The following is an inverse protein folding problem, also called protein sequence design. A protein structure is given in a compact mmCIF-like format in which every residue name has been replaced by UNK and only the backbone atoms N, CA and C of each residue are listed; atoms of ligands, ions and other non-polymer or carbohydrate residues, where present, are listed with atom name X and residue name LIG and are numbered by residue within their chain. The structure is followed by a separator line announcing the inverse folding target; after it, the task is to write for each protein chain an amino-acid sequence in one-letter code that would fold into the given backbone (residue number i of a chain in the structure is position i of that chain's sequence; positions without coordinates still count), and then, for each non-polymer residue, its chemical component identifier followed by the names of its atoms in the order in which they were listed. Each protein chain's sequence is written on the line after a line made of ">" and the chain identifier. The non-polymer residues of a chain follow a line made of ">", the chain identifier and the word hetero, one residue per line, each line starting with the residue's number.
data_IF_521632104192
#
_entry.id   IF_521632104192
#
_cell.length_a   1.000
_cell.length_b   1.000
_cell.length_c   1.000
_cell.angle_alpha   90.00
_cell.angle_beta   90.00
_cell.angle_gamma   90.00
#
_symmetry.space_group_name_H-M   'P 1'
#
loop_
_entity.id
_entity.type
_entity.pdbx_description
1 polymer ?
#
# COMPACT_ATOMS: atom_id res chain seq x y z
N UNK A 1 -39.14 -20.91 -41.36
CA UNK A 1 -37.41 -20.63 -40.85
C UNK A 1 -37.40 -19.97 -40.01
N UNK A 2 -37.49 -20.01 -38.87
CA UNK A 2 -37.48 -18.38 -37.65
C UNK A 2 -36.06 -18.76 -37.40
N UNK A 3 -34.68 -17.51 -37.45
CA UNK A 3 -33.78 -17.43 -37.08
C UNK A 3 -33.83 -16.59 -36.01
N UNK A 4 -33.15 -17.74 -34.96
CA UNK A 4 -32.92 -17.43 -33.21
C UNK A 4 -31.73 -16.80 -33.46
N UNK A 5 -32.11 -15.39 -32.92
CA UNK A 5 -31.16 -14.47 -32.57
C UNK A 5 -30.28 -15.05 -31.33
N UNK A 6 -29.18 -14.73 -31.28
CA UNK A 6 -27.90 -15.38 -30.17
C UNK A 6 -28.04 -14.32 -29.11
N UNK A 7 -28.30 -14.11 -28.30
CA UNK A 7 -28.53 -13.29 -26.90
C UNK A 7 -26.93 -13.46 -26.80
N UNK A 8 -25.76 -12.68 -26.88
CA UNK A 8 -24.09 -13.05 -26.29
C UNK A 8 -24.83 -12.14 -25.27
N UNK A 9 -24.14 -13.07 -24.00
CA UNK A 9 -24.55 -12.55 -22.51
C UNK A 9 -23.10 -11.68 -22.14
N UNK A 10 -23.66 -10.69 -21.45
CA UNK A 10 -22.06 -9.67 -21.05
C UNK A 10 -21.17 -10.09 -20.29
N UNK A 11 -19.93 -10.20 -20.69
CA UNK A 11 -18.70 -10.61 -20.04
C UNK A 11 -19.20 -9.89 -18.09
N UNK A 12 -18.98 -10.79 -17.52
CA UNK A 12 -18.95 -10.34 -16.46
C UNK A 12 -17.54 -9.76 -15.65
N UNK A 13 -17.39 -8.57 -15.80
CA UNK A 13 -16.23 -7.64 -15.20
C UNK A 13 -16.12 -7.89 -14.02
N UNK A 14 -14.44 -8.79 -13.97
CA UNK A 14 -13.87 -9.04 -12.49
C UNK A 14 -13.92 -7.86 -11.09
N UNK A 15 -14.04 -7.55 -10.04
CA UNK A 15 -13.15 -6.33 -9.55
C UNK A 15 -11.98 -6.33 -9.57
N UNK A 16 -11.02 -7.02 -10.18
CA UNK A 16 -9.85 -7.05 -10.90
C UNK A 16 -9.88 -6.00 -11.80
N UNK A 17 -10.48 -6.04 -12.74
CA UNK A 17 -11.01 -5.36 -13.90
C UNK A 17 -10.93 -4.16 -13.65
N UNK A 18 -12.14 -3.39 -13.12
CA UNK A 18 -12.70 -2.43 -12.80
C UNK A 18 -11.53 -1.55 -12.23
N UNK A 19 -10.74 -2.20 -11.32
CA UNK A 19 -9.99 -1.60 -10.31
C UNK A 19 -8.53 -0.80 -11.90
N UNK A 20 -8.73 -1.96 -12.86
CA UNK A 20 -7.73 -1.38 -14.18
C UNK A 20 -8.27 -0.47 -15.28
N UNK A 21 -9.96 -0.62 -15.39
CA UNK A 21 -10.36 0.14 -16.05
C UNK A 21 -10.65 1.69 -15.46
N UNK A 22 -10.67 2.02 -14.19
CA UNK A 22 -10.44 3.05 -13.19
C UNK A 22 -9.48 3.66 -13.80
N UNK A 23 -7.94 2.92 -13.46
CA UNK A 23 -6.91 3.21 -13.97
C UNK A 23 -6.32 3.91 -15.83
N UNK A 24 -6.90 3.20 -16.59
CA UNK A 24 -7.13 3.57 -17.80
C UNK A 24 -7.55 4.77 -17.90
N UNK A 25 -8.37 5.03 -17.25
CA UNK A 25 -9.21 6.53 -18.01
C UNK A 25 -8.27 7.49 -16.86
N UNK A 26 -7.92 7.09 -15.22
CA UNK A 26 -6.94 7.98 -14.80
C UNK A 26 -5.67 8.60 -15.31
N UNK A 27 -4.78 7.47 -16.44
CA UNK A 27 -4.07 7.56 -16.83
C UNK A 27 -4.02 8.18 -18.09
N UNK A 28 -5.27 8.21 -19.08
CA UNK A 28 -5.93 9.26 -20.04
C UNK A 28 -6.14 10.63 -19.68
N UNK A 29 -6.86 10.64 -18.42
CA UNK A 29 -6.97 12.39 -18.07
C UNK A 29 -5.81 12.99 -18.27
N UNK A 30 -4.45 12.84 -17.89
CA UNK A 30 -3.66 13.61 -17.60
C UNK A 30 -3.83 14.32 -15.66
N UNK A 31 -4.93 13.91 -14.98
CA UNK A 31 -4.84 14.71 -13.87
C UNK A 31 -3.91 13.90 -12.98
N UNK A 32 -3.25 14.43 -12.90
CA UNK A 32 -2.11 14.25 -11.38
C UNK A 32 -2.86 14.81 -10.38
N UNK A 33 -2.57 14.25 -9.19
CA UNK A 33 -3.55 15.04 -8.16
C UNK A 33 -2.11 16.27 -8.34
N UNK A 34 -2.99 17.34 -8.53
CA UNK A 34 -2.08 18.54 -8.60
C UNK A 34 -2.23 18.76 -6.71
N UNK A 35 -0.86 18.93 -6.25
CA UNK A 35 -0.96 19.59 -4.76
C UNK A 35 -1.55 20.76 -5.16
N UNK A 36 -2.90 20.73 -4.61
CA UNK A 36 -3.48 21.87 -4.61
C UNK A 36 -2.95 22.99 -3.66
N UNK A 37 -2.86 24.38 -3.85
CA UNK A 37 -2.75 25.55 -2.85
C UNK A 37 -3.76 25.44 -2.30
N UNK A 38 -4.30 25.66 -1.08
CA UNK A 38 -5.33 25.73 -0.21
C UNK A 38 -6.32 26.65 -0.80
N UNK A 39 -7.27 26.16 -1.08
CA UNK A 39 -8.32 27.00 -1.19
C UNK A 39 -9.81 26.50 -0.16
N UNK A 40 -9.87 27.22 1.01
CA UNK A 40 -11.07 26.61 1.52
C UNK A 40 -12.68 26.61 1.14
N UNK A 41 -12.96 25.50 1.05
CA UNK A 41 -14.44 24.76 1.05
C UNK A 41 -14.81 24.41 2.47
N UNK A 42 -15.79 25.59 2.71
CA UNK A 42 -16.57 24.84 3.75
C UNK A 42 -17.93 24.74 3.68
N UNK A 43 -18.42 23.22 3.52
CA UNK A 43 -19.94 22.99 3.69
C UNK A 43 -20.22 22.59 4.81
N UNK A 44 -20.88 22.81 4.98
CA UNK A 44 -21.59 22.38 6.62
C UNK A 44 -22.48 21.31 6.28
N UNK A 45 -22.29 20.28 7.12
CA UNK A 45 -23.43 19.09 6.99
C UNK A 45 -23.87 19.34 8.16
N UNK A 46 -25.20 18.96 8.80
CA UNK A 46 -25.85 18.99 9.53
C UNK A 46 -25.11 17.86 10.76
N UNK A 47 -25.40 18.07 12.02
CA UNK A 47 -24.94 17.48 13.39
C UNK A 47 -25.92 16.54 13.47
N UNK A 48 -25.96 14.93 13.03
CA UNK A 48 -26.83 14.42 13.66
C UNK A 48 -26.38 13.70 15.34
N UNK A 49 -27.05 13.79 16.44
CA UNK A 49 -26.83 14.03 17.47
C UNK A 49 -27.44 12.65 17.89
N UNK A 50 -27.08 11.83 18.67
CA UNK A 50 -27.38 10.66 19.26
C UNK A 50 -25.88 9.81 19.84
N UNK A 51 -25.81 10.42 21.50
CA UNK A 51 -24.61 9.74 22.31
C UNK A 51 -25.75 8.17 22.49
N UNK A 52 -24.73 6.88 22.07
CA UNK A 52 -24.94 6.01 22.64
C UNK A 52 -23.38 5.57 23.24
N UNK A 53 -23.49 5.61 24.42
CA UNK A 53 -22.19 4.97 25.46
C UNK A 53 -22.10 3.38 25.25
N UNK A 54 -21.13 3.55 24.52
CA UNK A 54 -20.64 1.98 24.62
C UNK A 54 -19.53 1.63 24.99
N UNK A 55 -19.84 0.46 26.06
CA UNK A 55 -18.60 0.34 26.92
C UNK A 55 -17.83 -0.35 25.96
N UNK A 56 -16.74 0.09 25.77
CA UNK A 56 -16.05 -0.95 25.04
C UNK A 56 -14.46 -1.60 26.43
N UNK A 57 -14.86 -3.15 26.52
CA UNK A 57 -13.90 -4.26 27.08
C UNK A 57 -13.09 -4.16 26.05
N UNK A 58 -11.67 -3.61 26.98
CA UNK A 58 -10.10 -3.64 26.84
C UNK A 58 -9.91 -4.77 26.30
N UNK A 59 -10.17 -5.18 25.11
CA UNK A 59 -9.34 -6.49 24.58
C UNK A 59 -7.73 -5.86 24.58
N UNK A 60 -7.09 -6.81 25.00
CA UNK A 60 -5.47 -6.39 25.10
C UNK A 60 -4.93 -6.71 23.73
N UNK A 61 -4.53 -6.16 22.74
CA UNK A 61 -3.49 -6.62 21.49
C UNK A 61 -2.46 -7.38 21.71
N UNK A 62 -2.78 -9.04 21.38
CA UNK A 62 -1.92 -9.78 21.27
C UNK A 62 -0.92 -9.63 19.98
N UNK A 63 0.48 -9.21 20.23
CA UNK A 63 1.39 -9.07 19.67
C UNK A 63 1.71 -9.85 19.34
N UNK A 64 1.16 -10.60 18.42
CA UNK A 64 2.36 -11.81 18.15
C UNK A 64 2.87 -11.68 16.38
N UNK A 65 3.77 -11.07 16.41
CA UNK A 65 4.76 -10.23 15.07
C UNK A 65 5.18 -12.02 14.44
N UNK A 66 4.68 -12.48 12.99
CA UNK A 66 5.02 -13.34 12.37
C UNK A 66 6.30 -13.36 12.45
N UNK A 67 7.62 -14.36 12.85
CA UNK A 67 8.99 -14.23 12.35
C UNK A 67 8.79 -14.98 10.54
N UNK A 68 9.27 -13.94 9.75
CA UNK A 68 9.41 -14.79 9.10
C UNK A 68 10.29 -15.84 8.75
N UNK A 69 10.74 -16.76 8.71
CA UNK A 69 11.61 -17.90 8.64
C UNK A 69 11.38 -17.88 6.76
N UNK A 70 12.70 -17.88 6.25
CA UNK A 70 12.97 -17.75 4.68
C UNK A 70 13.57 -18.92 4.87
N UNK A 71 13.18 -20.10 3.88
CA UNK A 71 13.56 -21.40 3.65
C UNK A 71 14.55 -21.04 2.32
N UNK A 72 15.80 -21.25 2.05
CA UNK A 72 16.23 -21.33 0.93
C UNK A 72 16.27 -22.24 -0.28
N UNK A 73 16.00 -22.18 -1.17
CA UNK A 73 16.20 -23.09 -2.44
C UNK A 73 17.36 -23.19 -2.48
N UNK A 74 17.58 -24.35 -2.62
CA UNK A 74 18.86 -25.64 -2.58
C UNK A 74 19.06 -25.28 -4.14
N UNK A 75 19.79 -24.51 -4.59
CA UNK A 75 20.67 -24.29 -6.10
C UNK A 75 21.65 -25.42 -5.89
N UNK A 76 22.31 -26.06 -6.73
CA UNK A 76 23.30 -27.08 -6.76
C UNK A 76 23.69 -26.16 -8.19
N UNK A 77 24.96 -25.16 -7.98
CA UNK A 77 25.92 -25.18 -9.09
C UNK A 77 27.00 -26.11 -9.79
N UNK A 78 26.96 -26.76 -10.71
CA UNK A 78 28.32 -27.36 -11.54
C UNK A 78 29.61 -26.09 -11.70
N UNK A 79 30.69 -25.89 -10.83
CA UNK A 79 31.77 -25.52 -11.20
C UNK A 79 32.22 -25.89 -12.87
N UNK A 80 32.43 -24.78 -13.44
CA UNK A 80 33.27 -24.85 -14.85
C UNK A 80 33.90 -24.32 -15.02
N UNK A 81 35.53 -24.47 -14.66
CA UNK A 81 36.84 -24.08 -15.01
C UNK A 81 37.12 -23.11 -16.23
N UNK A 82 37.73 -22.31 -16.76
CA UNK A 82 38.35 -21.24 -17.82
C UNK A 82 37.68 -20.84 -18.61
N UNK A 83 37.68 -19.54 -18.14
CA UNK A 83 37.59 -18.78 -19.57
C UNK A 83 38.70 -17.23 -19.61
N UNK A 84 39.36 -17.03 -20.72
CA UNK A 84 40.33 -16.05 -20.86
C UNK A 84 39.82 -15.02 -20.41
N UNK A 85 40.44 -14.24 -20.17
CA UNK A 85 39.75 -12.40 -19.98
C UNK A 85 40.51 -11.78 -21.23
N UNK A 86 39.60 -11.55 -21.58
CA UNK A 86 39.42 -10.39 -22.98
C UNK A 86 38.93 -8.81 -22.57
N UNK A 87 40.44 -7.94 -22.05
CA UNK A 87 39.67 -6.46 -22.09
C UNK A 87 38.72 -6.05 -22.90
N UNK A 88 37.96 -5.71 -22.85
CA UNK A 88 36.68 -5.20 -23.66
C UNK A 88 36.92 -3.84 -22.87
N UNK A 89 37.54 -2.91 -23.85
CA UNK A 89 36.67 -1.24 -23.77
C UNK A 89 35.90 -0.91 -24.20
N UNK A 90 34.77 -0.69 -22.92
CA UNK A 90 33.26 -0.35 -23.11
C UNK A 90 33.40 1.04 -23.10
N UNK A 91 33.06 1.52 -24.07
CA UNK A 91 32.23 2.81 -23.91
C UNK A 91 31.12 2.45 -24.65
N UNK A 92 30.22 2.59 -22.68
CA UNK A 92 28.79 2.16 -22.92
C UNK A 92 28.35 4.07 -22.27
N UNK A 93 28.15 4.74 -23.53
CA UNK A 93 26.95 5.82 -22.91
C UNK A 93 25.18 5.10 -23.12
N UNK A 94 25.48 4.33 -22.02
CA UNK A 94 24.17 4.36 -21.43
C UNK A 94 23.02 5.10 -21.80
N UNK A 95 22.45 5.44 -22.71
CA UNK A 95 21.10 6.00 -22.43
C UNK A 95 20.52 5.59 -21.53
N UNK A 96 20.38 6.68 -20.01
CA UNK A 96 19.58 6.28 -18.95
C UNK A 96 18.24 6.31 -19.35
N UNK A 97 17.37 4.93 -19.87
CA UNK A 97 15.89 5.28 -19.63
C UNK A 97 15.02 5.68 -18.60
N UNK A 98 14.76 7.04 -18.75
CA UNK A 98 14.24 7.59 -17.46
C UNK A 98 13.23 6.09 -17.44
N UNK A 99 13.14 5.31 -15.94
CA UNK A 99 12.23 4.17 -16.10
C UNK A 99 11.26 5.34 -14.29
N UNK A 100 10.57 5.46 -14.37
CA UNK A 100 9.99 5.49 -12.87
C UNK A 100 10.47 4.88 -12.21
N UNK A 101 10.47 5.13 -10.77
CA UNK A 101 11.11 4.62 -9.43
C UNK A 101 9.82 3.37 -9.25
N UNK A 102 9.97 2.60 -8.96
CA UNK A 102 9.24 1.30 -8.27
C UNK A 102 8.30 2.22 -6.89
N UNK A 103 7.37 1.18 -7.04
CA UNK A 103 6.31 2.23 -5.46
C UNK A 103 7.38 1.56 -4.51
N UNK A 104 7.27 1.69 -3.18
CA UNK A 104 7.98 1.18 -1.94
C UNK A 104 7.20 -0.22 -1.57
N UNK A 105 6.34 -0.63 -1.84
CA UNK A 105 6.02 -1.75 -1.62
C UNK A 105 7.10 -3.05 -2.78
N UNK A 106 7.16 -2.77 -4.66
CA UNK A 106 7.95 -3.59 -5.02
C UNK A 106 9.04 -2.79 -5.04
N UNK A 107 9.65 -1.81 -4.49
CA UNK A 107 11.47 -1.89 -4.01
C UNK A 107 11.50 -3.07 -3.31
N UNK A 108 10.41 -3.09 -2.14
CA UNK A 108 11.11 -4.31 -0.84
C UNK A 108 10.62 -5.61 -1.26
N UNK A 109 9.49 -5.92 -1.92
CA UNK A 109 9.01 -7.32 -1.80
C UNK A 109 9.48 -7.49 -3.19
N UNK A 110 9.97 -6.68 -4.25
CA UNK A 110 10.32 -7.22 -5.80
C UNK A 110 12.30 -7.06 -5.78
N UNK A 111 12.15 -5.81 -5.66
CA UNK A 111 13.60 -5.37 -5.78
C UNK A 111 14.97 -5.74 -4.60
N UNK A 112 14.79 -5.85 -3.62
CA UNK A 112 15.43 -5.71 -2.10
C UNK A 112 15.69 -7.23 -2.13
N UNK A 113 14.54 -7.92 -2.54
CA UNK A 113 14.49 -10.07 -2.56
C UNK A 113 14.94 -10.81 -3.74
N UNK A 114 15.07 -9.56 -4.83
CA UNK A 114 15.88 -10.38 -5.28
C UNK A 114 18.27 -10.15 -5.72
N UNK A 115 18.32 -9.36 -4.58
CA UNK A 115 19.62 -9.68 -3.98
C UNK A 115 19.68 -10.35 -2.48
N UNK A 116 18.34 -11.61 -2.35
CA UNK A 116 18.34 -11.90 -0.94
C UNK A 116 20.25 -12.75 -0.62
N UNK A 117 20.55 -13.56 -1.80
CA UNK A 117 21.41 -14.09 -1.32
C UNK A 117 22.61 -13.33 -0.89
N UNK A 118 22.62 -11.87 -0.88
CA UNK A 118 23.58 -10.44 -0.51
C UNK A 118 23.16 -10.48 0.73
N UNK A 119 22.02 -10.85 1.35
CA UNK A 119 21.39 -10.35 2.44
C UNK A 119 22.68 -10.94 3.46
N UNK A 120 22.97 -9.59 4.56
CA UNK A 120 23.56 -9.65 6.08
C UNK A 120 25.18 -10.44 5.25
N UNK A 121 25.35 -9.87 4.02
CA UNK A 121 26.80 -10.58 3.24
C UNK A 121 27.71 -9.31 2.89
N UNK A 122 27.67 -8.15 3.56
CA UNK A 122 28.40 -7.30 2.85
C UNK A 122 30.50 -7.35 2.61
N UNK A 123 30.27 -6.60 1.74
CA UNK A 123 31.60 -6.69 1.06
C UNK A 123 32.93 -6.53 1.96
N UNK A 124 32.35 -5.56 2.81
CA UNK A 124 33.41 -5.55 4.01
C UNK A 124 32.77 -5.78 5.04
N UNK A 125 33.85 -6.25 6.15
CA UNK A 125 33.49 -6.17 7.30
C UNK A 125 32.86 -5.65 8.21
N UNK A 126 33.59 -3.86 8.15
CA UNK A 126 32.97 -3.10 8.73
C UNK A 126 32.03 -2.37 8.13
N UNK A 127 31.07 -2.69 7.12
CA UNK A 127 30.06 -2.08 7.32
C UNK A 127 28.94 -1.62 7.88
N UNK A 128 28.97 -0.21 7.56
CA UNK A 128 27.81 0.39 8.57
C UNK A 128 26.68 0.78 7.65
N UNK A 129 25.55 0.91 8.49
CA UNK A 129 24.38 1.28 8.12
C UNK A 129 24.17 2.32 7.58
N UNK A 130 23.69 2.55 6.59
CA UNK A 130 23.76 4.35 6.03
C UNK A 130 22.66 5.29 6.62
N UNK A 131 21.78 4.52 7.57
CA UNK A 131 20.61 5.26 8.26
C UNK A 131 20.92 5.42 9.94
N UNK A 132 21.50 4.46 10.50
CA UNK A 132 21.62 4.30 12.01
C UNK A 132 23.13 4.71 11.80
N UNK A 133 24.08 4.43 11.15
CA UNK A 133 25.47 4.21 11.62
C UNK A 133 26.27 3.54 11.95
N UNK A 134 25.17 2.51 12.47
CA UNK A 134 25.93 1.07 13.43
C UNK A 134 26.10 0.23 12.58
N UNK A 135 27.26 -0.89 12.84
CA UNK A 135 27.31 -2.12 12.12
C UNK A 135 26.17 -3.04 11.54
N UNK A 136 26.28 -3.72 10.68
CA UNK A 136 25.58 -4.36 9.92
C UNK A 136 25.00 -5.27 11.01
N UNK A 137 25.82 -5.85 11.76
CA UNK A 137 25.45 -7.19 12.86
C UNK A 137 24.72 -6.65 14.26
N UNK A 138 24.71 -5.19 14.22
CA UNK A 138 24.36 -4.51 14.99
C UNK A 138 22.85 -4.76 15.51
N UNK A 139 22.04 -5.42 16.37
CA UNK A 139 21.00 -4.92 17.16
C UNK A 139 20.34 -3.45 16.94
N UNK A 140 18.93 -3.31 15.71
CA UNK A 140 18.75 -1.99 15.27
C UNK A 140 17.37 -1.62 16.19
N UNK A 141 17.16 -0.55 17.47
CA UNK A 141 15.97 0.52 17.45
C UNK A 141 16.07 0.75 16.44
N UNK A 142 14.73 0.51 16.30
CA UNK A 142 14.30 1.07 14.96
C UNK A 142 13.34 2.28 15.06
N UNK A 143 13.24 2.73 16.22
CA UNK A 143 12.61 3.90 16.42
C UNK A 143 13.26 4.99 17.25
N UNK A 144 13.40 6.06 17.14
CA UNK A 144 13.78 6.96 18.16
C UNK A 144 13.40 6.67 19.70
N UNK A 145 12.19 6.56 19.65
CA UNK A 145 11.89 5.90 20.88
C UNK A 145 11.83 4.53 20.89
N UNK A 146 13.44 4.34 21.09
CA UNK A 146 14.38 3.19 22.11
C UNK A 146 13.75 3.19 23.67
N UNK A 147 13.19 4.63 24.01
CA UNK A 147 12.58 5.03 25.30
C UNK A 147 10.98 4.06 25.37
N UNK A 148 10.45 3.46 24.35
CA UNK A 148 9.10 2.97 24.81
C UNK A 148 9.26 1.89 25.26
N UNK A 149 10.45 1.03 25.82
CA UNK A 149 10.40 -0.09 26.40
C UNK A 149 10.95 -1.62 25.44
N UNK A 150 10.88 -1.02 24.33
CA UNK A 150 10.95 -2.43 23.07
C UNK A 150 12.16 -2.54 22.72
N UNK A 151 12.63 -3.81 23.08
CA UNK A 151 14.03 -4.03 22.77
C UNK A 151 14.57 -3.96 21.50
N UNK A 152 15.92 -3.97 21.45
CA UNK A 152 16.36 -4.01 19.76
C UNK A 152 16.47 -4.96 19.15
N UNK A 153 16.08 -5.02 17.94
CA UNK A 153 15.73 -6.06 16.86
C UNK A 153 16.62 -6.39 15.83
N UNK A 154 17.05 -7.71 15.62
CA UNK A 154 17.93 -7.99 15.03
C UNK A 154 17.09 -7.84 13.22
N UNK A 155 17.72 -6.55 12.23
CA UNK A 155 17.18 -6.60 11.17
C UNK A 155 18.33 -6.78 10.06
N UNK A 156 17.52 -7.24 8.68
CA UNK A 156 18.10 -8.04 7.61
C UNK A 156 18.87 -6.55 7.16
N UNK A 157 20.35 -7.16 6.63
CA UNK A 157 21.16 -6.12 6.26
C UNK A 157 21.05 -6.27 4.85
N UNK A 158 20.92 -5.01 4.11
CA UNK A 158 20.28 -5.25 2.76
C UNK A 158 21.27 -4.14 1.65
N UNK A 159 21.75 -4.34 0.59
CA UNK A 159 22.06 -3.85 -0.19
C UNK A 159 20.97 -2.88 -1.03
N UNK A 160 21.11 -1.76 -1.46
CA UNK A 160 20.43 -0.77 -1.95
C UNK A 160 21.09 -0.58 -3.30
N UNK A 161 19.93 -1.15 -4.06
CA UNK A 161 19.75 -1.05 -5.66
C UNK A 161 19.37 0.45 -6.01
N UNK A 162 19.64 1.18 -6.93
CA UNK A 162 21.17 0.92 -7.50
C UNK A 162 22.26 1.63 -6.86
N UNK A 163 22.30 2.10 -6.23
CA UNK A 163 23.29 3.09 -5.89
C UNK A 163 24.94 1.96 -4.38
N UNK A 164 24.31 0.66 -4.30
CA UNK A 164 24.93 -0.25 -3.77
C UNK A 164 25.36 -0.29 -2.23
N UNK A 165 24.58 1.17 -1.38
CA UNK A 165 24.38 1.13 -0.41
C UNK A 165 24.20 0.42 0.67
N UNK A 166 24.43 0.11 1.79
CA UNK A 166 24.03 -0.68 2.45
C UNK A 166 22.90 -0.24 4.26
N UNK A 167 22.02 -0.90 3.89
CA UNK A 167 20.72 -0.27 5.27
C UNK A 167 20.31 -1.49 6.21
N UNK A 168 20.07 -1.39 6.94
CA UNK A 168 19.13 -2.57 8.24
C UNK A 168 18.11 -2.24 7.08
N UNK A 169 16.93 -3.27 7.35
CA UNK A 169 15.96 -3.20 6.38
C UNK A 169 15.06 -2.53 7.68
N UNK A 170 14.45 -2.69 8.59
CA UNK A 170 13.73 -1.70 9.72
C UNK A 170 14.59 -0.10 9.82
N UNK A 171 15.52 0.12 9.54
CA UNK A 171 15.91 1.66 9.44
C UNK A 171 15.83 2.55 7.88
N UNK A 172 15.86 1.85 6.95
CA UNK A 172 14.89 1.80 5.59
C UNK A 172 13.27 2.34 5.93
N UNK A 173 12.47 1.50 6.45
CA UNK A 173 11.12 1.47 7.03
C UNK A 173 11.15 2.47 7.61
N UNK A 174 11.48 2.55 8.70
CA UNK A 174 11.48 3.97 9.60
C UNK A 174 11.54 4.88 8.98
N UNK A 175 12.43 5.42 8.07
CA UNK A 175 13.02 6.62 7.18
C UNK A 175 11.62 6.68 6.18
N UNK A 176 11.47 5.84 5.56
CA UNK A 176 10.24 5.75 4.92
C UNK A 176 8.63 6.34 5.54
N UNK A 177 8.67 5.99 6.95
CA UNK A 177 7.57 6.50 7.56
C UNK A 177 7.96 7.89 8.36
N UNK A 178 9.30 8.58 7.84
CA UNK A 178 9.21 10.25 8.12
C UNK A 178 8.62 10.98 7.47
N UNK A 179 8.25 12.22 7.78
CA UNK A 179 7.80 13.31 7.33
C UNK A 179 9.14 14.65 6.81
N UNK A 180 9.59 13.70 6.05
CA UNK A 180 11.38 13.91 5.23
C UNK A 180 11.28 13.76 3.69
N UNK A 181 11.27 15.09 3.19
CA UNK A 181 11.63 14.54 1.28
C UNK A 181 12.04 13.87 0.97
N UNK A 182 13.03 13.62 1.89
CA UNK A 182 14.54 12.24 0.95
C UNK A 182 14.02 11.10 1.63
N UNK A 183 12.48 10.88 1.89
CA UNK A 183 12.01 9.42 2.45
C UNK A 183 12.18 8.35 1.74
N UNK A 184 11.97 8.62 0.11
CA UNK A 184 12.58 8.13 -0.86
C UNK A 184 13.92 7.83 -1.67
N UNK A 185 14.49 8.38 -0.77
CA UNK A 185 16.41 8.68 -1.46
C UNK A 185 17.29 7.42 -0.41
N UNK A 186 18.42 7.08 -0.69
CA UNK A 186 19.50 6.54 -0.32
C UNK A 186 20.17 8.25 0.61
N UNK A 187 20.01 7.97 2.11
CA UNK A 187 20.59 8.98 3.05
C UNK A 187 22.26 9.08 2.82
N UNK A 188 22.74 8.32 1.87
CA UNK A 188 24.04 8.88 1.44
C UNK A 188 24.46 9.35 0.42
N UNK A 189 23.78 8.79 -0.98
CA UNK A 189 24.44 9.63 -2.22
C UNK A 189 23.29 9.98 -2.75
N UNK A 190 21.68 10.43 -2.08
CA UNK A 190 20.45 11.17 -2.53
C UNK A 190 19.95 10.25 -3.57
N UNK A 191 20.37 9.00 -4.23
CA UNK A 191 19.38 8.52 -5.39
C UNK A 191 18.37 8.02 -4.63
N UNK A 192 16.98 8.55 -5.88
CA UNK A 192 15.73 7.60 -5.50
C UNK A 192 15.82 6.41 -5.88
N UNK A 193 15.32 5.82 -4.61
CA UNK A 193 15.23 4.67 -4.64
C UNK A 193 13.85 3.87 -4.93
N UNK A 194 12.68 4.77 -4.57
CA UNK A 194 11.39 4.42 -4.90
C UNK A 194 10.45 5.64 -5.09
N UNK A 195 9.31 5.39 -5.04
CA UNK A 195 7.77 6.39 -5.06
C UNK A 195 7.72 6.57 -3.75
N UNK A 196 7.55 7.70 -3.33
CA UNK A 196 6.81 7.68 -2.19
C UNK A 196 5.18 7.50 -1.84
N UNK A 197 4.83 7.22 -1.66
CA UNK A 197 2.86 6.95 -1.28
C UNK A 197 2.78 6.23 -0.18
N UNK A 198 1.59 7.06 0.25
CA UNK A 198 1.24 6.82 1.76
C UNK A 198 0.95 5.32 1.71
N UNK A 199 0.06 5.01 1.07
CA UNK A 199 -0.86 3.56 1.31
C UNK A 199 0.56 2.55 1.22
N UNK A 200 1.06 2.54 0.51
CA UNK A 200 2.53 1.44 0.57
C UNK A 200 3.24 1.97 1.89
N UNK A 201 3.58 3.28 2.29
CA UNK A 201 3.96 3.20 3.14
C UNK A 201 3.40 3.02 4.38
N UNK A 202 2.19 2.75 4.94
CA UNK A 202 1.44 2.36 5.66
C UNK A 202 1.24 1.50 5.71
N UNK A 203 1.46 0.77 4.88
CA UNK A 203 1.00 -1.16 4.58
C UNK A 203 2.14 -1.71 5.38
N UNK A 204 3.53 -1.25 4.45
CA UNK A 204 4.73 -1.57 4.97
C UNK A 204 5.34 -0.96 6.62
N UNK A 205 4.86 0.01 7.08
CA UNK A 205 5.13 0.48 8.43
C UNK A 205 3.95 -0.76 9.32
N UNK A 206 3.15 -0.68 9.21
CA UNK A 206 1.89 -1.56 9.61
C UNK A 206 2.54 -3.27 9.99
N UNK A 207 3.00 -3.77 8.45
CA UNK A 207 3.80 -5.30 8.86
C UNK A 207 5.14 -5.31 9.83
N UNK A 208 5.57 -3.77 9.58
CA UNK A 208 6.82 -3.93 10.56
C UNK A 208 6.73 -3.50 11.96
N UNK A 209 5.14 -3.13 12.55
CA UNK A 209 5.26 -2.89 14.03
C UNK A 209 5.63 -1.08 13.70
N UNK A 210 6.29 -0.53 12.51
CA UNK A 210 6.06 1.28 12.93
C UNK A 210 5.43 1.83 12.64
N UNK A 211 5.22 3.21 13.61
CA UNK A 211 4.54 4.36 13.04
C UNK A 211 4.64 5.52 12.38
N UNK A 212 3.79 5.65 11.99
CA UNK A 212 3.76 6.45 10.14
C UNK A 212 4.29 7.73 11.25
N UNK A 213 4.84 8.83 10.85
CA UNK A 213 5.28 10.34 11.48
C UNK A 213 4.19 11.15 11.27
N UNK A 214 3.45 11.58 12.46
CA UNK A 214 2.71 12.41 12.17
C UNK A 214 3.08 13.93 11.88
N UNK A 215 2.45 14.83 11.10
CA UNK A 215 3.09 16.20 10.86
C UNK A 215 2.90 17.19 12.11
N UNK A 216 2.24 16.37 12.91
CA UNK A 216 1.86 17.83 14.13
C UNK A 216 2.68 17.49 15.62
N UNK A 217 3.40 15.52 15.12
CA UNK A 217 4.28 15.36 16.08
C UNK A 217 6.15 15.71 15.63
N UNK A 218 5.98 16.54 14.21
CA UNK A 218 7.36 16.69 13.80
C UNK A 218 8.03 17.90 14.31
N UNK A 219 7.62 19.20 15.28
CA UNK A 219 7.55 20.06 16.02
C UNK A 219 8.48 21.37 14.87
N UNK A 220 8.44 21.01 13.42
CA UNK A 220 8.19 21.96 12.39
C UNK A 220 7.52 23.12 12.37
N UNK A 221 6.24 22.82 12.54
CA UNK A 221 5.33 23.76 12.34
C UNK A 221 4.90 24.53 13.88
N UNK A 222 5.12 25.94 14.15
CA UNK A 222 5.14 26.55 14.82
C UNK A 222 3.73 26.37 15.01
N UNK A 223 2.63 26.18 16.51
CA UNK A 223 1.01 26.05 16.11
C UNK A 223 0.78 27.58 15.96
N UNK A 224 0.51 27.89 14.61
CA UNK A 224 -0.51 28.89 14.50
C UNK A 224 -1.31 28.65 14.28
N UNK A 225 -2.32 29.58 13.99
CA UNK A 225 -3.84 28.83 14.03
C UNK A 225 -4.32 28.51 12.55
N UNK A 226 -3.54 27.84 11.97
CA UNK A 226 -3.52 27.34 11.11
C UNK A 226 -3.12 26.17 11.48
N UNK A 227 -2.24 25.39 12.43
CA UNK A 227 -1.74 24.04 13.07
C UNK A 227 -3.07 22.41 11.92
N UNK A 228 -1.82 22.54 11.41
CA UNK A 228 -2.10 21.09 10.25
C UNK A 228 -3.22 20.05 11.18
N UNK A 229 -4.09 19.79 10.71
CA UNK A 229 -4.50 18.52 11.38
C UNK A 229 -3.76 17.12 11.26
N UNK A 230 -3.97 16.82 12.25
CA UNK A 230 -3.03 15.61 12.68
C UNK A 230 -3.35 14.60 11.05
N UNK A 231 -2.07 13.90 10.64
CA UNK A 231 -2.83 12.77 9.50
C UNK A 231 -3.23 11.26 10.18
N UNK A 232 -2.87 11.23 11.37
CA UNK A 232 -3.72 10.10 11.78
C UNK A 232 -5.01 10.25 11.83
N UNK A 233 -5.87 11.30 12.30
CA UNK A 233 -6.76 11.88 12.38
C UNK A 233 -7.19 12.31 11.06
N UNK A 234 -7.03 12.68 10.25
CA UNK A 234 -7.10 12.81 8.67
C UNK A 234 -7.70 11.35 8.01
N UNK A 235 -6.54 10.03 8.46
CA UNK A 235 -7.05 8.96 7.92
C UNK A 235 -8.21 8.47 8.64
N UNK A 236 -8.24 8.57 10.09
CA UNK A 236 -9.84 8.29 10.64
C UNK A 236 -10.79 9.00 9.56
N UNK A 237 -10.62 10.10 9.76
CA UNK A 237 -12.15 10.46 9.14
C UNK A 237 -12.31 10.42 7.48
N UNK A 238 -11.01 9.93 6.24
CA UNK A 238 -11.35 9.28 5.45
C UNK A 238 -11.63 8.05 5.73
N UNK A 239 -11.38 6.86 6.90
CA UNK A 239 -12.11 5.58 7.13
C UNK A 239 -13.54 6.11 7.53
N UNK A 240 -14.10 6.61 7.99
CA UNK A 240 -15.11 7.07 8.05
C UNK A 240 -15.91 7.49 6.74
N UNK A 241 -15.83 8.45 5.95
CA UNK A 241 -15.89 8.36 4.85
C UNK A 241 -16.41 7.38 4.14
N UNK A 242 -15.45 6.55 3.89
CA UNK A 242 -15.41 5.29 2.63
C UNK A 242 -16.59 4.66 3.44
N UNK A 243 -16.70 3.93 5.07
CA UNK A 243 -17.86 3.11 5.46
C UNK A 243 -19.15 3.93 5.39
N UNK A 244 -19.65 5.44 5.16
CA UNK A 244 -20.56 6.14 5.14
C UNK A 244 -20.82 5.66 3.07
N UNK A 245 -19.90 5.88 2.67
CA UNK A 245 -20.35 5.58 1.24
C UNK A 245 -20.39 4.17 0.94
N UNK A 246 -20.07 3.36 1.26
CA UNK A 246 -20.44 1.61 1.16
C UNK A 246 -21.83 1.77 2.50
N UNK A 247 -22.00 2.32 3.12
CA UNK A 247 -23.36 2.06 3.82
C UNK A 247 -24.49 2.63 2.56
N UNK A 248 -24.35 3.91 2.23
CA UNK A 248 -25.32 4.83 1.74
C UNK A 248 -25.55 3.73 -0.32
N UNK A 249 -24.53 3.39 -0.67
CA UNK A 249 -24.52 2.43 -1.88
C UNK A 249 -24.66 1.01 -1.87
N UNK A 250 -24.82 0.51 -0.70
CA UNK A 250 -25.18 -0.62 -0.62
C UNK A 250 -26.61 -0.69 -0.38
N UNK A 251 -27.73 0.48 0.28
CA UNK A 251 -29.02 0.34 0.38
C UNK A 251 -29.63 0.70 -0.85
N UNK A 252 -29.07 1.20 -2.33
CA UNK A 252 -29.27 1.67 -3.16
C UNK A 252 -29.22 0.63 -4.08
N UNK A 253 -28.00 -0.48 -3.81
CA UNK A 253 -27.88 -1.79 -4.37
C UNK A 253 -29.07 -2.52 -4.15
N UNK A 254 -29.68 -2.45 -2.63
CA UNK A 254 -30.34 -3.74 -2.17
C UNK A 254 -32.36 -3.11 -2.41
N UNK A 255 -32.19 -1.76 -2.90
CA UNK A 255 -33.79 -1.81 -3.90
C UNK A 255 -33.48 -1.89 -5.27
N UNK A 256 -32.72 -2.17 -5.97
CA UNK A 256 -32.18 -2.79 -7.15
C UNK A 256 -32.73 -4.23 -7.15
N UNK A 257 -33.27 -4.01 -8.71
CA UNK A 257 -33.32 -5.85 -9.02
C UNK A 257 -32.12 -6.37 -9.18
N UNK A 258 -32.18 -7.73 -8.58
CA UNK A 258 -31.17 -8.75 -8.27
C UNK A 258 -30.53 -9.35 -9.58
N UNK A 259 -29.41 -9.65 -10.13
CA UNK A 259 -29.45 -10.55 -11.01
C UNK A 259 -29.06 -11.79 -10.58
N UNK A 260 -29.17 -12.26 -9.85
CA UNK A 260 -28.66 -13.12 -8.99
C UNK A 260 -29.65 -14.41 -8.25
N UNK A 261 -29.79 -15.38 -8.79
CA UNK A 261 -31.14 -16.42 -8.64
C UNK A 261 -31.82 -16.48 -7.12
N UNK A 262 -30.56 -16.16 -6.33
CA UNK A 262 -30.96 -15.96 -4.70
C UNK A 262 -31.54 -14.64 -3.85
N UNK A 263 -32.02 -13.71 -4.82
CA UNK A 263 -32.32 -12.61 -4.81
C UNK A 263 -31.23 -11.88 -4.27
N UNK A 264 -29.92 -12.18 -4.05
CA UNK A 264 -29.10 -10.91 -3.08
C UNK A 264 -28.64 -9.93 -3.97
N UNK A 265 -27.98 -8.74 -3.54
CA UNK A 265 -27.66 -7.94 -4.35
C UNK A 265 -25.95 -7.87 -5.11
N UNK A 266 -25.88 -7.33 -6.29
CA UNK A 266 -24.71 -7.35 -6.83
C UNK A 266 -23.45 -6.77 -6.21
N UNK A 267 -22.99 -7.34 -5.44
CA UNK A 267 -22.11 -6.58 -4.35
C UNK A 267 -20.69 -6.23 -5.16
N UNK A 268 -20.43 -6.69 -6.62
CA UNK A 268 -19.31 -6.37 -7.27
C UNK A 268 -19.60 -5.27 -8.10
N UNK A 269 -20.65 -4.79 -8.59
CA UNK A 269 -21.44 -3.52 -9.12
C UNK A 269 -21.44 -2.63 -7.41
N UNK A 270 -21.62 -2.63 -6.28
CA UNK A 270 -21.93 -2.08 -5.46
C UNK A 270 -19.96 -1.49 -4.97
N UNK A 271 -19.47 -2.46 -5.42
CA UNK A 271 -18.00 -2.04 -4.84
C UNK A 271 -17.51 -0.95 -6.24
N UNK A 272 -17.59 -1.00 -7.19
CA UNK A 272 -17.76 0.06 -8.37
C UNK A 272 -18.16 1.30 -7.97
N UNK A 273 -19.47 0.97 -7.44
CA UNK A 273 -20.28 2.74 -6.99
C UNK A 273 -19.79 3.08 -6.17
N UNK A 274 -18.88 2.56 -5.04
CA UNK A 274 -18.35 3.08 -4.41
C UNK A 274 -17.21 3.60 -4.47
N UNK A 275 -16.40 3.13 -4.98
CA UNK A 275 -15.01 3.67 -5.80
C UNK A 275 -15.10 5.09 -6.91
N UNK A 276 -15.97 4.60 -7.65
CA UNK A 276 -17.01 5.98 -8.52
C UNK A 276 -16.76 7.03 -7.34
N UNK A 277 -17.75 6.88 -6.48
CA UNK A 277 -18.03 7.70 -5.75
C UNK A 277 -17.50 8.30 -4.56
N UNK A 278 -16.35 7.86 -4.22
CA UNK A 278 -14.82 8.09 -3.69
C UNK A 278 -14.37 8.82 -4.53
N UNK A 279 -13.75 8.54 -5.39
CA UNK A 279 -13.17 9.30 -7.00
C UNK A 279 -13.90 10.49 -7.35
N UNK A 280 -15.19 10.76 -7.54
CA UNK A 280 -15.82 12.00 -8.01
C UNK A 280 -15.41 12.54 -6.56
N UNK A 281 -15.36 12.46 -5.54
CA UNK A 281 -15.39 13.23 -4.37
C UNK A 281 -13.60 13.55 -4.07
N UNK A 282 -13.02 13.18 -4.73
CA UNK A 282 -11.44 13.36 -5.07
C UNK A 282 -10.76 12.97 -3.61
N UNK A 283 -11.03 11.59 -3.86
CA UNK A 283 -10.44 10.88 -2.61
C UNK A 283 -9.62 10.08 -2.79
N UNK A 284 -8.61 9.72 -1.75
CA UNK A 284 -8.56 10.17 -0.42
C UNK A 284 -7.48 11.40 -0.34
N UNK A 285 -7.70 12.21 0.86
CA UNK A 285 -7.04 13.14 0.59
C UNK A 285 -6.38 13.10 2.19
N UNK A 286 -6.44 11.98 3.19
CA UNK A 286 -5.45 11.95 3.52
C UNK A 286 -3.95 11.64 2.94
N UNK A 287 -2.85 12.43 3.52
CA UNK A 287 -1.79 11.57 3.38
C UNK A 287 -0.57 10.72 3.42
N UNK A 288 -2.00 9.55 4.80
CA UNK A 288 -1.25 8.07 4.24
C UNK A 288 -2.33 7.31 3.64
N UNK A 289 -2.83 7.65 2.97
CA UNK A 289 -3.31 7.23 1.90
C UNK A 289 -3.82 8.02 0.38
N UNK A 290 -2.73 8.36 0.18
CA UNK A 290 -2.44 9.29 -0.95
C UNK A 290 -1.80 7.75 -1.77
N UNK A 291 -1.61 8.03 -3.28
CA UNK A 291 -1.77 7.37 -4.32
C UNK A 291 -1.01 8.00 -4.99
N UNK A 292 0.08 7.49 -5.79
CA UNK A 292 0.36 7.81 -6.89
C UNK A 292 0.80 6.89 -8.38
N UNK A 293 1.13 5.51 -8.02
CA UNK A 293 1.55 5.01 -8.65
C UNK A 293 0.11 3.18 -8.48
N UNK A 294 0.31 2.51 -9.85
CA UNK A 294 -0.35 1.53 -10.23
C UNK A 294 -0.30 0.64 -8.53
N UNK A 295 0.65 0.31 -8.18
CA UNK A 295 0.77 -0.59 -7.04
C UNK A 295 -0.17 0.15 -5.61
N UNK A 296 -0.15 1.17 -5.43
CA UNK A 296 -1.10 2.07 -4.24
C UNK A 296 -2.07 2.38 -4.75
N UNK A 297 -2.81 2.34 -5.98
CA UNK A 297 -4.11 2.40 -6.48
C UNK A 297 -4.49 0.79 -6.48
N UNK A 298 -4.09 -0.18 -6.41
CA UNK A 298 -4.84 -1.43 -6.31
C UNK A 298 -4.51 -1.74 -4.81
N UNK A 299 -3.86 -1.05 -4.03
CA UNK A 299 -3.94 -1.02 -2.59
C UNK A 299 -4.86 -0.21 -2.08
N UNK A 300 -5.40 1.19 -2.63
CA UNK A 300 -6.55 1.61 -2.49
C UNK A 300 -7.98 0.62 -2.35
N UNK A 301 -7.98 0.18 -3.84
CA UNK A 301 -9.23 -1.10 -3.99
C UNK A 301 -8.98 -1.61 -2.97
N UNK A 302 -8.15 -2.31 -2.30
CA UNK A 302 -8.42 -3.55 -1.51
C UNK A 302 -8.76 -3.03 -0.27
N UNK A 303 -8.52 -2.05 0.22
CA UNK A 303 -8.51 -0.96 1.46
C UNK A 303 -10.19 -0.91 1.39
N UNK A 304 -10.51 -0.77 0.26
CA UNK A 304 -11.97 -0.50 0.35
C UNK A 304 -12.71 -1.71 0.24
N UNK A 305 -12.34 -2.43 -0.26
CA UNK A 305 -12.60 -3.96 -0.37
C UNK A 305 -12.52 -4.80 0.98
N UNK A 306 -11.61 -4.32 1.68
CA UNK A 306 -11.79 -4.82 3.47
C UNK A 306 -12.77 -4.45 4.43
N UNK A 307 -12.69 -2.78 3.94
CA UNK A 307 -13.73 -2.02 4.64
C UNK A 307 -15.36 -2.24 4.15
N UNK A 308 -15.52 -2.56 2.83
CA UNK A 308 -16.79 -3.10 2.80
C UNK A 308 -17.09 -4.53 3.05
N UNK A 309 -16.26 -5.91 2.91
CA UNK A 309 -16.20 -6.74 3.83
C UNK A 309 -16.99 -6.83 4.93
N UNK A 310 -15.77 -6.08 5.69
CA UNK A 310 -15.88 -6.13 7.42
C UNK A 310 -17.76 -5.17 7.95
N UNK A 311 -17.87 -4.03 6.86
CA UNK A 311 -19.71 -3.34 6.93
C UNK A 311 -20.53 -4.68 6.33
N UNK A 312 -20.21 -5.46 5.69
CA UNK A 312 -21.52 -6.48 5.06
C UNK A 312 -21.39 -7.64 6.20
N UNK A 313 -20.18 -8.09 7.08
CA UNK A 313 -20.23 -9.43 7.75
C UNK A 313 -20.42 -8.47 9.07
N UNK A 314 -20.88 -7.13 9.70
CA UNK A 314 -20.80 -6.97 11.15
C UNK A 314 -22.37 -6.56 11.13
N UNK A 315 -22.70 -6.00 9.78
CA UNK A 315 -24.02 -5.72 9.63
C UNK A 315 -25.38 -6.12 8.82
N UNK A 316 -24.62 -6.80 7.93
CA UNK A 316 -25.69 -7.87 6.89
C UNK A 316 -25.31 -9.26 6.90
N UNK A 317 -25.14 -9.75 8.07
CA UNK A 317 -24.24 -11.42 8.08
C UNK A 317 -24.94 -12.12 7.47
N UNK A 318 -26.52 -12.02 6.61
CA UNK A 318 -26.72 -13.06 6.40
C UNK A 318 -26.69 -12.72 4.74
N UNK A 319 -26.52 -11.81 4.15
CA UNK A 319 -25.05 -11.49 2.74
C UNK A 319 -24.17 -12.93 3.06
N UNK A 320 -23.63 -13.42 3.85
CA UNK A 320 -22.43 -14.41 3.49
C UNK A 320 -23.12 -15.82 2.95
N UNK A 321 -22.42 -16.18 2.11
CA UNK A 321 -22.53 -17.23 1.45
C UNK A 321 -23.33 -17.02 0.37
N UNK A 322 -24.06 -16.35 0.27
CA UNK A 322 -25.04 -15.81 -0.93
C UNK A 322 -23.75 -15.57 -2.37
N UNK A 323 -24.55 -15.77 -3.70
CA UNK A 323 -24.35 -15.66 -4.79
C UNK A 323 -23.60 -14.27 -4.91
N UNK A 324 -24.38 -13.48 -4.94
CA UNK A 324 -23.29 -11.73 -4.37
C UNK A 324 -21.93 -11.63 -3.92
N UNK A 325 -21.92 -12.45 -2.45
CA UNK A 325 -20.81 -12.83 -1.37
C UNK A 325 -19.74 -13.17 -2.41
N UNK A 326 -20.03 -14.75 -2.91
CA UNK A 326 -19.37 -15.68 -3.43
C UNK A 326 -18.18 -14.51 -4.64
N UNK A 327 -19.16 -13.92 -5.59
CA UNK A 327 -18.50 -13.54 -6.59
C UNK A 327 -17.65 -11.98 -5.76
N UNK A 328 -18.17 -11.30 -4.86
CA UNK A 328 -16.93 -10.21 -4.41
C UNK A 328 -16.14 -11.04 -3.71
N UNK A 329 -16.82 -12.07 -3.15
CA UNK A 329 -14.85 -12.55 -2.20
C UNK A 329 -13.91 -13.05 -3.24
N UNK A 330 -14.32 -13.98 -4.25
CA UNK A 330 -13.50 -14.01 -5.99
C UNK A 330 -12.83 -12.61 -6.38
N UNK A 331 -13.88 -12.33 -6.54
CA UNK A 331 -13.15 -10.34 -7.23
C UNK A 331 -12.12 -10.01 -5.85
N UNK A 332 -12.61 -10.18 -4.78
CA UNK A 332 -11.29 -9.78 -3.66
C UNK A 332 -10.03 -10.56 -3.83
N UNK A 333 -9.98 -11.87 -4.07
CA UNK A 333 -8.74 -12.84 -4.56
C UNK A 333 -8.41 -12.49 -6.07
N UNK A 334 -8.74 -12.43 -6.58
CA UNK A 334 -8.64 -11.54 -7.77
C UNK A 334 -7.21 -10.32 -7.75
N UNK A 335 -8.01 -9.33 -7.23
CA UNK A 335 -7.45 -8.20 -6.75
C UNK A 335 -6.50 -8.50 -6.05
N UNK A 336 -6.18 -9.05 -5.04
CA UNK A 336 -4.84 -9.74 -4.36
C UNK A 336 -3.98 -10.14 -5.11
N UNK A 337 -4.54 -11.37 -6.23
CA UNK A 337 -3.26 -11.66 -7.10
C UNK A 337 -3.09 -10.20 -8.23
N UNK A 338 -3.78 -9.51 -8.37
CA UNK A 338 -2.90 -8.42 -8.95
C UNK A 338 -2.06 -7.58 -8.58
N UNK A 339 -2.11 -7.63 -6.94
CA UNK A 339 -1.32 -6.72 -6.13
C UNK A 339 -0.23 -7.26 -5.86
N UNK A 340 -0.11 -8.97 -6.15
CA UNK A 340 1.36 -9.78 -5.49
C UNK A 340 2.33 -9.82 -7.49
N UNK A 341 1.20 -10.06 -8.36
CA UNK A 341 1.83 -9.52 -9.81
C UNK A 341 2.73 -8.45 -9.76
N UNK A 342 1.98 -7.38 -9.67
CA UNK A 342 2.26 -6.20 -9.46
C UNK A 342 3.60 -5.77 -9.05
N UNK A 343 4.17 -6.49 -7.77
CA UNK A 343 4.88 -6.25 -6.67
C UNK A 343 5.52 -6.88 -7.29
N UNK A 344 5.99 -8.05 -8.17
CA UNK A 344 6.82 -8.96 -8.97
C UNK A 344 7.49 -8.31 -9.99
N UNK A 345 6.77 -7.34 -10.75
CA UNK A 345 7.55 -6.92 -12.07
C UNK A 345 8.77 -6.61 -11.62
N UNK A 346 9.45 -6.30 -12.86
CA UNK A 346 11.12 -6.26 -12.43
C UNK A 346 10.91 -4.80 -13.78
#
# INVERSE_FOLDING_TARGET
>A
MSAQAACSSPVSQSVADAALLHLSTFVQSGVQPQATPNTSFVQQFPAASASTTLEYETISPINVVPSIELTPASVKYKESEDREVKTFESQSTVQASSRSPPSLLRFVDGVLMQSAPLHNKPLHPDATCCVCFYPWNTPVSATQEGLNGQPPVTSTFLPLWPCGHWAHYRCIMWFATRFDPRNNRCCTCNTQLFEWEGITTLTLATRTGLDMEDVVRSGHLQPGPYAKQSDKTEYEAECTVIDSIIHATFFQHLAKKSKHTDQSPDLVQCFYDVLDALQRMKRPQSRWLQYVTQTGYLLWGMLVTIKMRRYLVEKHGRIEGTMGWNEFEEGKKALQGRIEAEVQKS
#
